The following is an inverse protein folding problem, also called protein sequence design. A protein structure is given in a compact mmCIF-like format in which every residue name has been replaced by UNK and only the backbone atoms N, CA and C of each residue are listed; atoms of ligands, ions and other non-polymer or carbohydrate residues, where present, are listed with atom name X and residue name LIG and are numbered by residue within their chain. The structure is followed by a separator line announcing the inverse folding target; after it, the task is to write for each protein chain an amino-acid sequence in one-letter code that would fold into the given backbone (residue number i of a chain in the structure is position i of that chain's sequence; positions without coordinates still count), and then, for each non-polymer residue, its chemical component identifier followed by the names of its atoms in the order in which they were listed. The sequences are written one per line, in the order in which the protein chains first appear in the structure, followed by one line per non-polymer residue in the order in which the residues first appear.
data_IF_361589902820
#
_entry.id   IF_361589902820
#
_cell.length_a   1.000
_cell.length_b   1.000
_cell.length_c   1.000
_cell.angle_alpha   90.00
_cell.angle_beta   90.00
_cell.angle_gamma   90.00
#
_symmetry.space_group_name_H-M   'P 1'
#
loop_
_entity.id
_entity.type
_entity.pdbx_description
1 polymer ?
#
# COMPACT_ATOMS: atom_id res chain seq x y z
N UNK A 1 -47.31 60.82 -35.39
CA UNK A 1 -47.83 61.40 -37.09
C UNK A 1 -47.50 59.04 -37.16
N UNK A 2 -48.68 59.08 -37.64
CA UNK A 2 -49.04 57.66 -38.05
C UNK A 2 -48.72 56.40 -38.47
N UNK A 3 -49.22 55.38 -38.64
CA UNK A 3 -48.91 53.78 -38.65
C UNK A 3 -48.89 53.33 -40.12
N UNK A 4 -48.16 52.45 -40.89
CA UNK A 4 -49.10 51.62 -41.20
C UNK A 4 -47.75 49.94 -41.24
N UNK A 5 -47.29 48.59 -40.63
CA UNK A 5 -48.46 47.35 -41.33
C UNK A 5 -48.53 47.08 -42.87
N UNK A 6 -48.64 45.84 -43.45
CA UNK A 6 -48.73 44.50 -42.77
C UNK A 6 -47.50 43.73 -43.68
N UNK A 7 -46.95 42.17 -43.25
CA UNK A 7 -47.83 40.95 -43.27
C UNK A 7 -47.72 39.94 -42.83
N UNK A 8 -48.37 38.74 -42.62
CA UNK A 8 -48.51 37.43 -42.05
C UNK A 8 -48.44 36.57 -43.43
N UNK A 9 -48.23 35.00 -43.14
CA UNK A 9 -48.13 33.99 -42.19
C UNK A 9 -47.61 32.76 -42.84
N UNK A 10 -47.43 31.68 -41.53
CA UNK A 10 -47.08 30.53 -42.45
C UNK A 10 -46.14 29.79 -42.77
N UNK A 11 -45.59 29.18 -41.53
CA UNK A 11 -45.32 27.57 -41.35
C UNK A 11 -45.28 27.30 -40.21
N UNK A 12 -45.89 26.54 -39.18
CA UNK A 12 -45.36 25.66 -38.05
C UNK A 12 -45.07 24.61 -38.01
N UNK A 13 -44.09 24.26 -37.02
CA UNK A 13 -43.40 23.08 -37.00
C UNK A 13 -43.14 23.42 -34.87
N UNK A 14 -43.71 22.04 -34.35
CA UNK A 14 -43.29 22.64 -32.82
C UNK A 14 -42.08 21.41 -32.90
N UNK A 15 -41.06 21.98 -32.41
CA UNK A 15 -39.85 21.05 -31.81
C UNK A 15 -40.45 20.40 -30.56
N UNK A 16 -40.97 19.92 -30.12
CA UNK A 16 -41.17 19.54 -28.59
C UNK A 16 -39.27 18.69 -28.07
N UNK A 17 -39.08 19.20 -27.21
CA UNK A 17 -37.63 18.69 -26.46
C UNK A 17 -37.66 17.00 -26.36
N UNK A 18 -37.18 16.43 -26.77
CA UNK A 18 -37.13 14.79 -26.34
C UNK A 18 -35.71 15.04 -24.98
N UNK A 19 -36.13 14.35 -23.88
CA UNK A 19 -35.49 14.23 -23.14
C UNK A 19 -33.91 13.38 -23.51
N UNK A 20 -32.69 13.96 -23.03
CA UNK A 20 -31.59 13.24 -23.58
C UNK A 20 -31.14 12.13 -22.54
N UNK A 21 -31.50 11.09 -22.02
CA UNK A 21 -31.47 9.98 -21.33
C UNK A 21 -30.74 9.21 -22.28
N UNK A 22 -29.24 9.42 -21.79
CA UNK A 22 -27.80 9.02 -22.42
C UNK A 22 -27.75 7.77 -21.59
N UNK A 23 -28.13 6.66 -21.69
CA UNK A 23 -27.86 5.56 -20.68
C UNK A 23 -26.42 5.31 -21.03
N UNK A 24 -25.53 4.95 -19.66
CA UNK A 24 -24.47 4.70 -19.75
C UNK A 24 -24.29 3.47 -20.93
N UNK A 25 -23.31 3.22 -21.59
CA UNK A 25 -23.40 1.96 -22.55
C UNK A 25 -22.64 1.42 -21.16
N UNK A 26 -23.22 0.29 -21.05
CA UNK A 26 -22.83 -1.08 -20.21
C UNK A 26 -21.80 -1.15 -21.04
N UNK A 27 -20.46 -1.19 -20.40
CA UNK A 27 -19.23 -1.53 -20.96
C UNK A 27 -19.45 -3.25 -20.49
N UNK A 28 -19.08 -4.42 -21.29
CA UNK A 28 -19.35 -5.65 -20.39
C UNK A 28 -17.77 -6.01 -20.99
N UNK A 29 -16.94 -5.19 -20.59
CA UNK A 29 -15.41 -5.48 -20.93
C UNK A 29 -14.97 -6.14 -19.03
N UNK A 30 -15.13 -7.55 -19.17
CA UNK A 30 -14.09 -7.97 -18.13
C UNK A 30 -12.68 -7.93 -18.44
N UNK A 31 -12.05 -6.69 -17.29
CA UNK A 31 -10.94 -6.51 -17.89
C UNK A 31 -9.88 -7.79 -17.22
N UNK A 32 -9.18 -8.09 -18.63
CA UNK A 32 -8.38 -8.98 -18.52
C UNK A 32 -7.42 -9.27 -17.68
N UNK A 33 -7.54 -9.79 -16.73
CA UNK A 33 -6.48 -10.17 -15.64
C UNK A 33 -4.99 -10.38 -15.71
N UNK A 34 -4.30 -9.71 -15.60
CA UNK A 34 -2.72 -9.97 -16.05
C UNK A 34 -2.63 -11.51 -15.50
N UNK A 35 -1.27 -11.91 -15.65
CA UNK A 35 -0.98 -13.18 -15.23
C UNK A 35 0.26 -13.21 -15.32
N UNK A 36 0.82 -13.85 -13.90
CA UNK A 36 1.79 -14.13 -13.25
C UNK A 36 2.74 -15.17 -14.30
N UNK A 37 4.30 -15.17 -14.23
CA UNK A 37 4.83 -16.66 -14.70
C UNK A 37 4.59 -17.53 -13.97
N UNK A 38 3.54 -17.53 -12.61
CA UNK A 38 3.56 -19.18 -11.86
C UNK A 38 1.89 -18.87 -11.65
N UNK A 39 1.44 -18.44 -13.05
CA UNK A 39 0.13 -18.47 -13.51
C UNK A 39 -0.69 -19.95 -12.73
N UNK A 40 -0.11 -20.58 -14.17
CA UNK A 40 -0.27 -22.30 -13.95
C UNK A 40 0.36 -23.08 -12.95
N UNK A 41 1.21 -22.70 -12.27
CA UNK A 41 1.23 -23.37 -11.11
C UNK A 41 0.79 -23.17 -10.00
N UNK A 42 0.29 -21.71 -9.98
CA UNK A 42 -0.75 -22.11 -8.90
C UNK A 42 -1.91 -22.98 -8.92
N UNK A 43 -2.44 -22.98 -10.33
CA UNK A 43 -3.73 -23.39 -10.61
C UNK A 43 -3.62 -25.10 -10.07
N UNK A 44 -2.17 -26.06 -10.53
CA UNK A 44 -1.83 -26.51 -10.29
C UNK A 44 -1.88 -27.08 -8.73
N UNK A 45 -1.09 -26.14 -7.98
CA UNK A 45 -1.34 -26.18 -6.52
C UNK A 45 -2.67 -26.33 -5.95
N UNK A 46 -3.54 -25.97 -6.42
CA UNK A 46 -5.45 -25.26 -5.74
C UNK A 46 -5.03 -24.37 -5.35
N UNK A 47 -4.39 -22.57 -5.77
CA UNK A 47 -4.44 -21.63 -6.02
C UNK A 47 -5.95 -21.08 -6.36
N UNK A 48 -6.52 -20.30 -4.73
CA UNK A 48 -7.76 -19.78 -5.27
C UNK A 48 -7.54 -18.30 -5.93
N UNK A 49 -8.02 -17.93 -7.38
CA UNK A 49 -7.05 -17.23 -7.52
C UNK A 49 -8.63 -15.87 -7.65
N UNK A 50 -7.56 -14.42 -7.37
CA UNK A 50 -8.47 -13.55 -7.32
C UNK A 50 -8.01 -12.18 -8.24
N UNK A 51 -8.52 -11.28 -8.63
CA UNK A 51 -8.53 -9.81 -8.90
C UNK A 51 -7.26 -9.33 -7.70
N UNK A 52 -6.39 -8.85 -7.93
CA UNK A 52 -5.64 -7.82 -7.26
C UNK A 52 -4.63 -6.95 -7.86
N UNK A 53 -4.91 -6.02 -7.92
CA UNK A 53 -3.85 -4.97 -8.68
C UNK A 53 -4.09 -4.89 -10.20
N UNK A 54 -5.25 -5.53 -10.87
CA UNK A 54 -5.01 -5.40 -12.28
C UNK A 54 -4.44 -7.28 -12.65
N UNK A 55 -4.25 -8.10 -11.39
CA UNK A 55 -3.45 -9.43 -11.64
C UNK A 55 -4.51 -10.45 -11.14
N UNK A 56 -4.23 -11.40 -11.75
CA UNK A 56 -5.16 -13.19 -11.16
C UNK A 56 -3.68 -13.37 -9.95
N UNK A 57 -4.39 -12.95 -9.39
CA UNK A 57 -3.17 -14.27 -7.74
C UNK A 57 -4.60 -14.83 -6.64
N UNK A 58 -3.68 -16.32 -6.50
CA UNK A 58 -3.82 -16.60 -5.30
C UNK A 58 -4.45 -16.04 -4.21
N UNK A 59 -5.54 -15.70 -3.53
CA UNK A 59 -5.68 -15.51 -2.41
C UNK A 59 -5.76 -16.20 -1.07
N UNK A 60 -5.26 -17.74 -1.35
CA UNK A 60 -5.04 -18.94 -0.90
C UNK A 60 -4.88 -19.65 -1.45
N UNK A 61 -4.58 -21.01 -0.73
CA UNK A 61 -4.34 -22.54 -1.34
C UNK A 61 -5.63 -23.43 -0.79
N UNK A 62 -4.93 -24.47 -0.63
CA UNK A 62 -5.56 -25.50 0.01
C UNK A 62 -5.68 -25.45 1.45
N UNK A 63 -4.66 -24.79 2.30
CA UNK A 63 -4.87 -24.87 3.86
C UNK A 63 -5.45 -23.33 4.16
N UNK A 64 -5.60 -23.24 4.93
CA UNK A 64 -6.85 -21.68 5.52
C UNK A 64 -5.74 -20.84 5.34
N UNK A 65 -6.08 -19.23 5.60
CA UNK A 65 -4.88 -18.18 4.99
C UNK A 65 -4.33 -17.99 7.12
N UNK A 66 -5.22 -18.69 7.73
CA UNK A 66 -4.67 -19.02 9.10
C UNK A 66 -3.66 -19.82 9.38
N UNK A 67 -4.09 -21.38 8.78
CA UNK A 67 -2.78 -22.36 9.07
C UNK A 67 -1.76 -21.49 8.54
N UNK A 68 -1.68 -20.85 7.22
CA UNK A 68 -1.01 -20.63 6.11
C UNK A 68 -0.07 -19.57 6.94
N UNK A 69 -0.86 -18.78 7.55
CA UNK A 69 0.18 -16.98 8.22
C UNK A 69 1.01 -18.03 9.45
N UNK A 70 0.26 -19.01 10.06
CA UNK A 70 1.23 -20.02 11.72
C UNK A 70 2.27 -20.17 10.60
N UNK A 71 2.21 -20.97 9.57
CA UNK A 71 3.06 -22.20 8.74
C UNK A 71 4.57 -20.79 8.58
N UNK A 72 3.76 -19.98 7.86
CA UNK A 72 4.90 -18.96 7.96
C UNK A 72 5.70 -18.46 9.10
N UNK A 73 5.19 -18.43 10.23
CA UNK A 73 5.89 -18.05 11.18
C UNK A 73 6.98 -18.88 12.26
N UNK A 74 6.38 -19.99 11.55
CA UNK A 74 7.02 -21.07 12.24
C UNK A 74 8.13 -21.83 11.28
N UNK A 75 7.84 -21.72 10.26
CA UNK A 75 8.85 -22.50 9.17
C UNK A 75 8.84 -21.56 7.93
N UNK A 76 8.96 -21.64 7.04
CA UNK A 76 8.94 -20.75 5.76
C UNK A 76 7.90 -20.82 4.71
N UNK A 77 7.34 -19.95 4.15
CA UNK A 77 6.27 -19.81 2.99
C UNK A 77 6.85 -18.62 1.92
N UNK A 78 6.72 -19.22 0.71
CA UNK A 78 6.87 -18.90 -0.56
C UNK A 78 5.79 -17.99 -1.30
N UNK A 79 5.69 -16.53 -1.85
CA UNK A 79 4.53 -15.90 -2.04
C UNK A 79 4.96 -15.53 -3.52
N UNK A 80 4.39 -15.40 -4.71
CA UNK A 80 4.37 -14.78 -5.66
C UNK A 80 3.93 -13.35 -5.45
N UNK A 81 5.28 -12.82 -5.81
CA UNK A 81 5.03 -10.92 -6.01
C UNK A 81 5.93 -10.51 -7.46
N UNK A 82 5.82 -11.57 -8.39
CA UNK A 82 6.11 -11.28 -9.77
C UNK A 82 5.33 -10.22 -10.50
N UNK A 83 3.98 -9.55 -9.48
CA UNK A 83 3.04 -8.61 -10.18
C UNK A 83 3.82 -6.94 -9.63
N UNK A 84 4.98 -6.95 -8.88
CA UNK A 84 5.36 -5.86 -8.75
C UNK A 84 6.25 -5.55 -9.40
N UNK A 85 6.44 -3.99 -9.81
CA UNK A 85 7.00 -3.00 -10.45
C UNK A 85 9.00 -3.16 -9.91
N UNK A 86 10.07 -3.85 -10.98
CA UNK A 86 11.26 -3.58 -11.15
C UNK A 86 12.04 -3.23 -11.75
N UNK A 87 12.79 -2.32 -11.58
CA UNK A 87 12.70 -1.17 -12.36
C UNK A 87 14.72 -1.48 -12.26
N UNK A 88 15.56 -1.14 -12.86
CA UNK A 88 17.00 -0.58 -12.91
C UNK A 88 17.28 0.62 -13.29
N UNK A 89 18.25 1.18 -12.54
CA UNK A 89 18.37 2.72 -13.11
C UNK A 89 20.09 2.53 -13.04
N UNK A 90 20.46 3.13 -14.50
CA UNK A 90 21.89 2.99 -15.08
C UNK A 90 22.35 4.53 -15.15
N UNK A 91 23.76 4.93 -15.52
CA UNK A 91 24.36 5.62 -15.48
C UNK A 91 24.75 6.70 -14.50
N UNK A 92 26.16 7.17 -14.55
CA UNK A 92 27.08 8.16 -13.05
C UNK A 92 25.85 8.71 -12.08
N UNK A 93 24.72 9.40 -12.48
CA UNK A 93 23.91 10.20 -11.85
C UNK A 93 22.90 9.73 -10.97
N UNK A 94 22.77 7.89 -11.31
CA UNK A 94 21.69 7.46 -10.52
C UNK A 94 21.25 7.79 -9.32
N UNK A 95 21.81 7.71 -8.63
CA UNK A 95 22.11 8.05 -7.30
C UNK A 95 21.01 9.36 -7.29
N UNK A 96 22.15 10.37 -7.63
CA UNK A 96 21.06 12.31 -7.65
C UNK A 96 19.92 11.72 -8.67
N UNK A 97 19.98 11.55 -9.45
CA UNK A 97 18.39 10.90 -10.27
C UNK A 97 17.70 10.61 -9.12
N UNK A 98 17.45 9.06 -8.46
CA UNK A 98 16.92 8.33 -7.65
C UNK A 98 16.51 9.56 -6.56
N UNK A 99 17.50 10.17 -5.47
CA UNK A 99 17.30 11.31 -4.54
C UNK A 99 16.33 12.20 -4.92
N UNK A 100 16.28 12.65 -6.01
CA UNK A 100 15.64 13.88 -6.18
C UNK A 100 13.93 13.45 -6.27
N UNK A 101 13.57 12.49 -5.95
CA UNK A 101 12.32 11.31 -6.18
C UNK A 101 12.34 11.13 -4.76
N UNK A 102 13.36 10.33 -3.68
CA UNK A 102 12.91 9.95 -2.80
C UNK A 102 13.57 10.74 -1.66
N UNK A 103 12.52 10.53 -0.32
CA UNK A 103 13.42 10.66 1.07
C UNK A 103 14.63 10.48 1.63
N UNK A 104 15.68 8.70 0.96
CA UNK A 104 16.62 8.26 2.01
C UNK A 104 17.78 9.14 1.42
N UNK A 105 18.85 8.47 1.94
CA UNK A 105 20.18 8.76 2.10
C UNK A 105 20.87 7.28 1.62
N UNK A 106 20.52 7.80 -0.54
CA UNK A 106 20.84 6.56 -1.67
C UNK A 106 22.23 6.70 -1.42
N UNK A 107 22.87 7.94 -1.39
CA UNK A 107 24.36 7.97 -1.74
C UNK A 107 25.33 7.05 -0.64
N UNK A 108 24.26 7.15 0.90
CA UNK A 108 25.21 6.19 1.74
C UNK A 108 24.81 4.85 1.75
N UNK A 109 24.10 4.31 0.76
CA UNK A 109 23.41 2.66 0.80
C UNK A 109 25.39 2.12 0.13
N UNK A 110 26.17 0.91 1.06
CA UNK A 110 26.81 -0.05 0.56
C UNK A 110 26.88 -0.63 -0.98
N UNK A 111 27.73 -1.15 -1.36
CA UNK A 111 27.43 -1.89 -2.69
C UNK A 111 26.41 -3.19 -2.36
N UNK A 112 25.67 -3.56 -2.94
CA UNK A 112 24.76 -4.47 -2.32
C UNK A 112 23.82 -4.49 -1.10
N UNK A 113 23.63 -3.31 -0.15
CA UNK A 113 22.84 -2.80 0.60
C UNK A 113 21.43 -1.50 -0.12
N UNK A 114 20.53 -2.30 0.56
CA UNK A 114 19.19 -1.33 0.30
C UNK A 114 18.13 -0.89 1.28
N UNK A 115 17.87 -0.35 1.11
CA UNK A 115 16.45 0.52 2.08
C UNK A 115 15.01 0.59 1.38
N UNK A 116 14.14 0.38 2.68
CA UNK A 116 13.11 1.27 1.88
C UNK A 116 12.85 2.63 1.98
N UNK A 117 12.61 3.37 0.98
CA UNK A 117 12.37 4.70 0.69
C UNK A 117 10.77 4.44 0.40
N UNK A 118 10.61 6.37 0.59
CA UNK A 118 9.48 6.66 -0.48
C UNK A 118 9.37 7.94 -0.71
N UNK A 119 9.08 7.62 -2.19
CA UNK A 119 8.28 9.09 -3.60
C UNK A 119 7.46 9.26 -2.49
N UNK A 120 7.98 11.09 -2.68
CA UNK A 120 7.11 12.13 -2.50
C UNK A 120 6.83 13.26 -3.03
N UNK A 121 5.61 13.88 -3.20
CA UNK A 121 5.02 15.00 -3.36
C UNK A 121 5.22 16.18 -3.22
N UNK A 122 5.53 17.30 -3.85
CA UNK A 122 5.54 18.98 -3.32
C UNK A 122 4.87 19.19 -1.95
N UNK A 123 3.79 18.75 -1.93
CA UNK A 123 2.80 18.50 -0.42
C UNK A 123 3.33 17.88 0.43
N UNK A 124 4.21 17.17 0.37
CA UNK A 124 4.99 16.28 1.29
C UNK A 124 4.49 14.65 1.36
N UNK A 125 3.11 14.75 0.71
CA UNK A 125 2.54 13.06 0.56
C UNK A 125 3.14 12.12 0.06
N UNK A 126 2.97 10.86 0.32
CA UNK A 126 3.86 10.08 -0.26
C UNK A 126 3.25 9.21 -1.87
N UNK A 127 3.48 8.91 -2.49
CA UNK A 127 3.42 8.48 -3.78
C UNK A 127 3.43 7.45 -3.99
N UNK A 128 4.59 6.64 -3.81
CA UNK A 128 4.43 5.14 -3.50
C UNK A 128 5.35 4.54 -2.23
N UNK A 129 5.71 3.41 -1.63
CA UNK A 129 6.75 2.97 -1.43
C UNK A 129 7.62 1.95 -1.79
N UNK A 130 8.30 1.96 -1.41
CA UNK A 130 9.50 1.26 -2.68
C UNK A 130 10.87 0.68 -1.75
N UNK A 131 11.38 -0.36 -2.14
CA UNK A 131 13.00 -0.81 -1.72
C UNK A 131 13.96 -0.29 -2.77
N UNK A 132 14.76 0.05 -2.80
CA UNK A 132 15.78 0.55 -3.20
C UNK A 132 17.28 0.00 -2.84
N UNK A 133 18.05 -0.82 -3.59
CA UNK A 133 19.33 -1.17 -3.47
C UNK A 133 20.63 -0.56 -4.38
N UNK A 134 21.59 -0.19 -4.05
CA UNK A 134 22.37 0.40 -4.38
C UNK A 134 23.49 -0.84 -4.95
N UNK A 135 23.42 -1.70 -6.55
CA UNK A 135 24.62 -2.56 -6.48
C UNK A 135 25.77 -2.70 -7.02
N UNK A 136 26.46 -3.96 -6.97
CA UNK A 136 27.87 -3.86 -6.95
C UNK A 136 27.67 -4.11 -9.09
N UNK A 137 27.00 -4.10 -9.18
CA UNK A 137 26.59 -4.52 -10.96
C UNK A 137 26.22 -2.42 -11.41
N UNK A 138 26.59 -1.58 -10.82
CA UNK A 138 26.96 -0.29 -11.38
C UNK A 138 24.98 0.24 -11.48
N UNK A 139 24.78 0.00 -11.08
CA UNK A 139 22.86 0.03 -11.44
C UNK A 139 22.27 0.41 -10.12
N UNK A 140 21.24 1.11 -9.85
CA UNK A 140 20.11 1.05 -8.49
C UNK A 140 18.99 -0.17 -9.15
N UNK A 141 19.17 -0.90 -8.20
CA UNK A 141 17.66 -2.00 -8.65
C UNK A 141 16.72 -1.25 -7.64
N UNK A 142 15.64 -1.20 -8.20
CA UNK A 142 14.52 -0.71 -7.77
C UNK A 142 12.84 -1.71 -7.16
N UNK A 143 12.30 -2.07 -6.61
CA UNK A 143 11.15 -2.61 -6.20
C UNK A 143 9.84 -1.56 -5.80
N UNK A 144 9.25 -1.82 -6.48
CA UNK A 144 7.46 -0.70 -6.07
C UNK A 144 6.71 -1.50 -6.23
N UNK A 145 5.58 -0.66 -5.49
CA UNK A 145 4.03 -1.66 -5.58
C UNK A 145 3.16 -2.04 -7.04
N UNK A 146 2.73 -2.86 -7.36
CA UNK A 146 1.75 -3.33 -8.75
C UNK A 146 1.15 -2.42 -8.72
N UNK A 147 0.21 -1.86 -8.03
CA UNK A 147 -0.91 -0.66 -8.08
C UNK A 147 -0.31 0.65 -9.05
N UNK A 148 0.68 1.04 -8.32
CA UNK A 148 1.76 2.06 -8.46
C UNK A 148 2.14 2.04 -10.03
N UNK A 149 2.09 0.62 -10.42
CA UNK A 149 2.80 0.51 -11.51
C UNK A 149 2.72 1.71 -13.07
N UNK A 150 1.76 1.92 -13.19
CA UNK A 150 1.65 2.97 -14.07
C UNK A 150 2.22 4.33 -13.87
N UNK A 151 2.02 4.68 -12.61
CA UNK A 151 2.74 6.12 -12.29
C UNK A 151 3.85 5.99 -12.03
N UNK A 152 4.65 4.81 -11.57
CA UNK A 152 5.83 4.62 -11.52
C UNK A 152 6.82 4.64 -12.79
N UNK A 153 6.15 3.24 -13.37
CA UNK A 153 6.51 3.56 -15.12
C UNK A 153 6.97 4.24 -15.88
N UNK A 154 6.17 5.44 -15.37
CA UNK A 154 6.65 6.38 -16.77
C UNK A 154 7.82 7.05 -15.73
N UNK A 155 8.51 6.63 -14.94
CA UNK A 155 10.01 6.80 -14.90
C UNK A 155 10.97 6.13 -14.86
N UNK A 156 10.91 4.81 -15.40
CA UNK A 156 11.58 3.47 -15.50
C UNK A 156 11.64 2.38 -16.09
N UNK A 157 12.28 1.85 -16.38
CA UNK A 157 12.61 0.35 -17.50
C UNK A 157 12.55 -0.74 -16.73
N UNK A 158 12.31 -1.77 -17.02
CA UNK A 158 12.06 -3.23 -16.34
C UNK A 158 12.85 -4.27 -17.28
N UNK A 159 13.46 -5.98 -16.85
CA UNK A 159 13.11 -6.96 -17.18
C UNK A 159 13.72 -8.00 -16.03
N UNK A 160 12.69 -8.71 -16.22
CA UNK A 160 13.20 -10.41 -15.61
C UNK A 160 12.73 -11.66 -16.48
N UNK A 161 13.78 -12.44 -17.01
CA UNK A 161 13.03 -13.66 -18.23
C UNK A 161 11.78 -14.48 -17.38
N UNK A 162 10.77 -14.82 -17.70
CA UNK A 162 10.29 -15.99 -17.05
C UNK A 162 10.04 -17.33 -16.80
N UNK A 163 11.05 -17.69 -17.83
CA UNK A 163 11.15 -19.34 -17.97
C UNK A 163 11.51 -19.38 -16.68
N UNK A 164 12.53 -18.55 -15.76
CA UNK A 164 13.34 -18.99 -14.49
C UNK A 164 12.68 -18.78 -13.51
N UNK A 165 11.28 -18.75 -13.58
CA UNK A 165 10.51 -18.28 -12.37
C UNK A 165 9.83 -19.55 -11.91
N UNK A 166 9.29 -20.18 -12.85
CA UNK A 166 8.83 -21.99 -12.69
C UNK A 166 9.61 -22.78 -12.01
N UNK A 167 11.08 -22.86 -12.73
CA UNK A 167 12.30 -23.44 -12.17
C UNK A 167 12.19 -23.19 -10.74
N UNK A 168 12.51 -21.96 -10.40
CA UNK A 168 12.77 -21.76 -9.04
C UNK A 168 11.86 -22.08 -8.16
N UNK A 169 10.68 -21.57 -8.30
CA UNK A 169 9.44 -22.06 -7.73
C UNK A 169 9.39 -23.34 -7.73
N UNK A 170 9.39 -24.53 -8.15
CA UNK A 170 9.67 -25.86 -8.23
C UNK A 170 10.67 -26.34 -7.18
N UNK A 171 11.66 -25.38 -7.40
CA UNK A 171 13.25 -26.30 -6.60
C UNK A 171 13.01 -26.02 -5.00
N UNK A 172 12.27 -24.50 -4.94
CA UNK A 172 12.20 -24.60 -4.09
C UNK A 172 10.89 -24.98 -2.53
N UNK A 173 10.17 -25.56 -3.63
CA UNK A 173 9.20 -26.84 -3.20
C UNK A 173 9.27 -27.83 -2.88
N UNK A 174 10.24 -28.27 -3.38
CA UNK A 174 10.88 -30.00 -3.03
C UNK A 174 11.60 -29.90 -1.66
N UNK A 175 11.38 -28.54 -1.08
CA UNK A 175 11.65 -28.44 0.63
C UNK A 175 10.35 -28.93 1.46
N UNK A 176 10.37 -30.02 2.05
CA UNK A 176 8.90 -30.14 3.12
C UNK A 176 8.67 -28.77 4.30
N UNK A 177 9.58 -27.77 4.26
CA UNK A 177 9.41 -26.56 5.25
C UNK A 177 8.57 -25.80 4.63
N UNK A 178 8.70 -25.63 3.25
CA UNK A 178 7.82 -24.77 2.35
C UNK A 178 6.59 -25.10 2.12
N UNK A 179 5.72 -24.20 2.13
CA UNK A 179 4.32 -24.18 1.97
C UNK A 179 4.10 -22.67 0.80
N UNK A 180 3.51 -22.90 -0.13
CA UNK A 180 2.51 -21.75 -0.58
C UNK A 180 1.58 -20.75 -0.08
N UNK A 181 2.01 -19.42 0.31
CA UNK A 181 1.12 -18.66 0.88
C UNK A 181 0.26 -17.86 -0.16
N UNK A 182 -0.80 -17.53 0.81
CA UNK A 182 -1.72 -16.01 -0.84
C UNK A 182 -1.23 -15.02 -0.32
N UNK A 183 -2.54 -14.10 -0.54
CA UNK A 183 -2.44 -12.52 -0.41
C UNK A 183 -3.08 -12.23 1.00
N UNK A 184 -3.96 -13.45 1.64
CA UNK A 184 -4.87 -13.48 2.89
C UNK A 184 -3.79 -13.47 4.30
N UNK A 185 -2.92 -14.54 3.75
CA UNK A 185 -1.38 -14.38 4.59
C UNK A 185 -0.61 -13.68 4.80
N UNK A 186 -0.34 -13.06 3.54
CA UNK A 186 0.65 -11.50 3.27
C UNK A 186 -0.04 -10.33 3.48
N UNK A 187 -1.39 -10.18 3.52
CA UNK A 187 -1.54 -9.11 4.62
C UNK A 187 -1.78 -9.04 5.80
N UNK A 188 -1.96 -10.17 6.58
CA UNK A 188 -2.00 -10.45 8.08
C UNK A 188 -1.13 -10.50 8.51
N UNK A 189 0.05 -10.73 7.56
CA UNK A 189 1.54 -11.07 8.15
C UNK A 189 2.44 -9.82 8.71
N UNK A 190 1.82 -8.96 7.36
CA UNK A 190 2.63 -7.41 7.34
C UNK A 190 2.00 -6.79 8.56
N UNK A 191 0.77 -6.38 8.57
CA UNK A 191 0.02 -5.78 9.70
C UNK A 191 0.68 -6.08 11.00
N UNK A 192 0.39 -7.32 11.35
CA UNK A 192 0.99 -7.82 12.62
C UNK A 192 2.60 -7.35 12.39
N UNK A 193 3.32 -7.65 11.31
CA UNK A 193 4.77 -6.91 11.22
C UNK A 193 4.79 -5.06 11.31
N UNK A 194 3.56 -4.69 11.93
CA UNK A 194 3.68 -3.36 11.58
C UNK A 194 3.75 -2.56 10.29
N UNK A 195 3.95 -3.01 8.80
CA UNK A 195 4.44 -2.75 7.76
C UNK A 195 3.03 -1.85 7.29
N UNK A 196 3.70 -1.07 6.55
CA UNK A 196 2.10 0.23 5.75
C UNK A 196 1.74 -0.99 4.46
N UNK A 197 0.49 -1.09 4.42
CA UNK A 197 0.13 -1.08 2.55
C UNK A 197 -0.32 -0.13 1.90
N UNK A 198 0.84 0.75 1.19
CA UNK A 198 0.04 2.26 0.11
C UNK A 198 -1.11 1.69 -0.44
N UNK A 199 -1.82 2.51 -0.31
CA UNK A 199 -3.35 2.84 -0.99
C UNK A 199 -4.52 2.86 0.51
N UNK A 200 -3.58 2.18 1.51
CA UNK A 200 -4.77 1.94 2.97
C UNK A 200 -3.87 2.52 3.85
N UNK A 201 -2.54 2.25 3.97
CA UNK A 201 -2.26 3.07 5.71
C UNK A 201 -1.33 4.27 5.26
N UNK A 202 -0.62 4.56 3.84
CA UNK A 202 -0.41 6.14 3.35
C UNK A 202 -0.69 6.04 2.07
N UNK A 203 -0.60 7.03 1.83
CA UNK A 203 -0.92 7.84 0.66
C UNK A 203 -0.63 9.06 0.29
N UNK A 204 -0.85 9.78 -0.83
CA UNK A 204 -0.60 11.18 -1.44
C UNK A 204 -0.92 11.92 -0.59
N UNK A 205 -1.90 12.04 0.53
CA UNK A 205 -2.11 13.01 1.42
C UNK A 205 -1.48 12.52 2.71
N UNK A 206 -0.90 11.67 3.16
CA UNK A 206 -0.22 11.16 4.57
C UNK A 206 1.34 11.97 4.29
N UNK A 207 1.96 12.31 4.96
CA UNK A 207 3.37 12.13 5.21
C UNK A 207 4.58 11.40 5.65
N UNK A 208 5.42 11.38 5.43
CA UNK A 208 6.42 10.28 6.51
C UNK A 208 6.26 10.66 7.64
N UNK A 209 6.18 12.01 7.94
CA UNK A 209 6.15 12.03 9.73
C UNK A 209 4.66 11.60 9.89
N UNK A 210 3.58 11.74 9.58
CA UNK A 210 2.22 11.37 10.21
C UNK A 210 2.03 10.41 10.22
N UNK A 211 2.66 9.24 8.72
CA UNK A 211 2.45 7.92 8.62
C UNK A 211 3.66 7.28 9.77
N UNK A 212 4.16 7.82 10.84
CA UNK A 212 5.10 6.86 11.40
C UNK A 212 6.60 6.45 10.51
N UNK A 213 6.45 7.28 9.81
CA UNK A 213 7.84 6.12 8.88
C UNK A 213 9.37 7.54 8.97
N UNK A 214 9.22 8.48 9.63
CA UNK A 214 10.10 9.57 9.96
C UNK A 214 11.95 8.68 9.94
N UNK A 215 11.65 7.92 9.76
CA UNK A 215 13.22 6.75 10.04
C UNK A 215 13.64 6.52 8.51
N UNK A 216 12.62 6.87 7.49
CA UNK A 216 13.30 6.50 6.10
C UNK A 216 13.68 7.99 5.67
N UNK A 217 13.69 9.17 6.43
CA UNK A 217 14.26 10.42 5.99
C UNK A 217 16.30 10.45 6.35
N UNK A 218 15.97 10.45 5.00
CA UNK A 218 18.12 10.56 5.33
C UNK A 218 18.28 11.80 6.55
N UNK A 219 19.32 11.37 7.02
CA UNK A 219 19.98 12.01 7.90
C UNK A 219 20.84 13.28 7.32
N UNK A 220 21.22 13.11 5.80
CA UNK A 220 21.87 14.17 5.29
C UNK A 220 20.25 14.70 4.27
N UNK A 221 19.29 13.94 4.07
CA UNK A 221 18.53 14.52 2.92
C UNK A 221 17.84 15.48 4.17
N UNK A 222 17.89 14.98 5.61
CA UNK A 222 16.82 16.07 6.47
C UNK A 222 17.58 17.79 6.40
N UNK A 223 19.00 18.06 6.48
CA UNK A 223 19.75 18.87 6.63
C UNK A 223 20.07 19.56 5.18
N UNK A 224 19.36 18.79 4.33
CA UNK A 224 19.96 19.32 2.88
C UNK A 224 18.57 20.36 2.69
N UNK A 225 17.41 19.30 2.48
CA UNK A 225 16.14 19.97 2.07
C UNK A 225 16.12 19.65 1.01
N UNK A 226 16.82 18.52 0.32
CA UNK A 226 16.93 18.37 -0.97
C UNK A 226 16.35 16.96 -1.70
N UNK A 227 14.89 16.83 -1.46
CA UNK A 227 13.87 16.02 -1.62
C UNK A 227 12.26 16.79 -1.79
N UNK A 228 11.74 16.31 -2.68
CA UNK A 228 10.33 16.69 -2.68
C UNK A 228 9.05 16.85 -1.20
N UNK A 229 8.32 17.93 -1.48
CA UNK A 229 7.68 18.87 -0.23
C UNK A 229 8.59 18.46 1.10
N UNK A 230 10.02 18.48 1.47
CA UNK A 230 10.75 18.69 2.61
C UNK A 230 10.39 20.11 3.29
N UNK A 231 10.15 20.98 2.52
CA UNK A 231 9.73 22.40 3.15
C UNK A 231 8.37 21.88 4.11
N UNK A 232 7.77 21.08 3.35
CA UNK A 232 6.02 20.38 4.60
C UNK A 232 6.79 19.58 5.39
N UNK A 233 7.40 18.24 5.58
CA UNK A 233 7.85 17.24 6.01
C UNK A 233 8.84 17.61 7.19
N UNK A 234 9.81 18.05 6.76
CA UNK A 234 11.10 18.27 7.97
C UNK A 234 10.51 19.42 9.33
N UNK A 235 9.49 20.37 8.75
CA UNK A 235 9.06 21.06 10.10
C UNK A 235 8.22 20.17 10.94
N UNK A 236 7.59 18.57 10.62
CA UNK A 236 6.73 18.11 11.28
C UNK A 236 7.86 17.18 12.06
N UNK A 237 8.98 16.99 11.80
CA UNK A 237 9.99 15.83 12.66
C UNK A 237 10.24 16.80 13.87
N UNK A 238 9.75 18.40 13.95
CA UNK A 238 9.95 18.90 15.32
C UNK A 238 8.60 19.55 16.12
N UNK A 239 7.50 19.13 15.64
CA UNK A 239 6.22 19.66 15.87
C UNK A 239 5.41 18.00 16.28
N UNK A 240 4.19 18.24 16.40
CA UNK A 240 3.25 17.45 17.10
C UNK A 240 2.30 17.47 15.56
N UNK A 241 2.37 16.61 14.83
CA UNK A 241 1.78 16.51 13.57
C UNK A 241 0.03 16.12 14.27
N UNK A 242 -0.81 16.85 13.39
CA UNK A 242 -2.13 16.59 13.58
C UNK A 242 -3.14 15.44 13.67
N UNK A 243 -2.57 14.44 13.07
CA UNK A 243 -2.30 13.29 13.04
C UNK A 243 -0.95 12.32 12.90
N UNK A 244 -1.45 10.92 13.74
CA UNK A 244 -0.27 9.94 13.12
C UNK A 244 -0.81 8.77 13.25
N UNK A 245 -0.03 7.84 12.47
CA UNK A 245 -0.27 6.75 12.25
C UNK A 245 0.09 5.25 13.55
N UNK A 246 -0.83 4.74 13.90
CA UNK A 246 -0.97 3.88 15.11
C UNK A 246 -1.58 2.52 15.04
N UNK A 247 -0.76 1.62 15.94
CA UNK A 247 -1.21 0.24 16.10
C UNK A 247 -2.58 0.22 16.57
N UNK A 248 -3.39 -0.49 16.33
CA UNK A 248 -4.38 -1.19 17.64
C UNK A 248 -4.84 -2.14 18.08
N UNK A 249 -4.99 -3.06 18.87
CA UNK A 249 -5.42 -4.12 19.37
C UNK A 249 -6.79 -4.14 20.18
N UNK A 250 -7.67 -5.28 19.88
CA UNK A 250 -9.08 -4.95 20.49
C UNK A 250 -9.63 -6.61 20.28
N UNK A 251 -10.60 -7.13 20.72
CA UNK A 251 -11.43 -8.16 21.01
C UNK A 251 -12.62 -8.47 20.21
N UNK A 252 -13.18 -9.56 20.18
CA UNK A 252 -14.46 -9.66 19.51
C UNK A 252 -14.37 -9.52 18.36
N UNK A 253 -15.83 -8.32 17.39
CA UNK A 253 -15.68 -8.66 16.16
C UNK A 253 -14.64 -7.88 15.60
N UNK A 254 -13.62 -8.63 14.42
CA UNK A 254 -12.92 -7.99 13.96
C UNK A 254 -13.11 -6.56 12.86
N UNK A 255 -11.89 -5.39 13.40
CA UNK A 255 -12.28 -4.11 12.90
C UNK A 255 -11.80 -4.02 11.56
N UNK A 256 -12.48 -3.05 10.70
CA UNK A 256 -12.02 -2.80 8.90
C UNK A 256 -11.64 -1.80 8.71
N UNK A 257 -10.99 -1.46 7.74
CA UNK A 257 -10.66 -0.17 6.77
C UNK A 257 -11.84 0.98 6.99
N UNK A 258 -11.92 1.99 7.21
CA UNK A 258 -13.08 3.40 6.64
C UNK A 258 -13.88 2.98 8.59
N UNK A 259 -13.38 2.18 9.55
CA UNK A 259 -14.42 1.93 10.57
C UNK A 259 -13.81 3.23 11.16
N UNK A 260 -14.99 3.94 11.80
CA UNK A 260 -14.85 5.06 13.15
C UNK A 260 -13.56 4.70 14.12
N UNK A 261 -12.61 5.60 14.40
CA UNK A 261 -11.92 5.74 15.72
C UNK A 261 -12.56 6.86 16.77
N UNK A 262 -12.90 6.51 17.78
CA UNK A 262 -13.95 7.06 18.80
C UNK A 262 -12.52 7.65 19.96
N UNK A 263 -13.19 8.78 20.43
CA UNK A 263 -12.30 8.61 22.07
C UNK A 263 -13.07 8.11 23.28
N UNK A 264 -12.59 8.10 24.48
CA UNK A 264 -13.54 7.09 25.55
C UNK A 264 -14.85 7.88 25.61
N UNK A 265 -15.07 9.41 25.07
CA UNK A 265 -16.31 9.91 25.34
C UNK A 265 -17.07 9.69 24.24
N UNK A 266 -16.70 9.23 22.98
CA UNK A 266 -17.76 8.71 22.03
C UNK A 266 -17.60 9.63 20.61
N UNK A 267 -16.39 10.57 20.90
CA UNK A 267 -16.18 11.59 19.79
C UNK A 267 -14.98 11.35 18.63
N UNK A 268 -15.88 10.97 17.39
CA UNK A 268 -14.95 10.21 16.37
C UNK A 268 -13.56 11.67 16.11
N UNK A 269 -12.51 10.82 16.48
CA UNK A 269 -10.98 11.47 16.26
C UNK A 269 -9.95 10.89 15.32
N UNK A 270 -10.23 9.83 14.48
CA UNK A 270 -9.58 9.12 13.63
C UNK A 270 -10.69 8.17 12.82
N UNK A 271 -9.69 7.42 12.02
CA UNK A 271 -9.88 5.86 11.01
C UNK A 271 -9.42 5.08 10.82
N UNK A 272 -9.64 4.11 11.17
CA UNK A 272 -9.19 2.84 10.53
C UNK A 272 -8.56 2.82 9.03
N UNK A 273 -7.46 2.07 8.69
CA UNK A 273 -6.66 1.99 7.20
C UNK A 273 -6.39 0.46 7.03
N UNK A 274 -6.11 -0.23 7.92
CA UNK A 274 -6.22 -1.57 7.81
C UNK A 274 -6.80 -2.35 8.92
N UNK A 275 -7.49 -3.31 9.00
CA UNK A 275 -7.61 -4.39 10.39
C UNK A 275 -7.78 -5.44 9.91
N UNK A 276 -7.29 -6.65 10.61
CA UNK A 276 -8.20 -8.17 10.68
C UNK A 276 -7.78 -8.82 11.83
N UNK A 277 -8.35 -10.12 12.02
CA UNK A 277 -7.81 -10.95 12.92
C UNK A 277 -6.12 -11.25 12.92
N UNK A 278 -5.67 -11.36 13.94
CA UNK A 278 -4.07 -11.85 14.43
C UNK A 278 -4.00 -13.21 14.14
N UNK A 279 -3.77 -13.92 13.84
CA UNK A 279 -3.28 -15.48 14.27
C UNK A 279 -2.57 -15.90 15.40
N UNK A 280 -1.51 -15.05 15.21
CA UNK A 280 -0.35 -14.92 16.35
C UNK A 280 -0.78 -14.72 17.70
N UNK A 281 -1.62 -13.28 18.12
CA UNK A 281 -2.20 -12.87 19.33
C UNK A 281 -3.27 -13.48 19.77
N UNK A 282 -4.37 -13.49 18.69
CA UNK A 282 -5.66 -14.55 18.84
C UNK A 282 -6.24 -13.07 19.63
N UNK A 283 -6.28 -12.26 18.39
CA UNK A 283 -6.80 -10.67 19.25
C UNK A 283 -7.07 -9.91 17.57
N UNK A 284 -7.80 -9.32 17.95
CA UNK A 284 -8.13 -8.38 16.23
C UNK A 284 -6.65 -7.37 16.58
N UNK A 285 -6.25 -7.36 15.07
CA UNK A 285 -5.22 -5.88 14.89
C UNK A 285 -5.47 -5.05 13.81
N UNK A 286 -5.15 -3.82 14.03
CA UNK A 286 -5.63 -2.76 13.25
C UNK A 286 -4.20 -1.86 13.03
N UNK A 287 -4.32 -1.03 11.81
CA UNK A 287 -3.79 0.09 11.89
C UNK A 287 -4.63 1.28 11.73
N UNK A 288 -4.65 2.73 12.10
CA UNK A 288 -5.24 3.99 11.94
C UNK A 288 -5.00 5.42 12.08
N UNK A 289 -5.30 6.22 11.62
CA UNK A 289 -4.94 7.49 12.08
C UNK A 289 -5.54 8.40 13.12
N UNK A 290 -5.16 8.85 14.50
CA UNK A 290 -5.60 9.77 15.69
C UNK A 290 -4.46 10.69 16.11
N UNK A 291 -5.14 11.83 16.72
CA UNK A 291 -4.57 13.01 16.71
C UNK A 291 -3.04 12.67 17.91
N UNK A 292 -1.84 13.27 17.90
CA UNK A 292 -0.92 13.17 18.25
C UNK A 292 -1.30 13.01 19.82
N UNK A 293 -2.27 13.25 20.57
CA UNK A 293 -2.36 12.96 22.26
C UNK A 293 -2.83 11.88 22.43
N UNK A 294 -3.70 10.97 21.82
CA UNK A 294 -3.81 10.04 21.54
C UNK A 294 -3.15 8.96 21.41
N UNK A 295 -2.12 8.90 20.79
CA UNK A 295 -0.95 8.05 19.89
C UNK A 295 0.13 7.48 20.51
N UNK A 296 -0.09 7.94 21.71
CA UNK A 296 0.64 6.68 23.05
C UNK A 296 0.32 5.65 23.57
N UNK A 297 1.22 4.79 23.04
CA UNK A 297 0.89 3.22 23.48
C UNK A 297 0.47 2.80 24.55
N UNK A 298 -0.72 2.25 25.35
CA UNK A 298 -1.62 2.02 25.71
C UNK A 298 -2.49 2.81 26.33
N UNK A 299 -3.02 4.26 25.33
CA UNK A 299 -3.92 4.89 25.19
C UNK A 299 -5.44 4.08 24.74
N UNK A 300 -6.62 3.87 25.36
CA UNK A 300 -8.04 3.48 25.41
C UNK A 300 -8.34 4.31 24.11
N UNK A 301 -9.27 3.39 23.26
CA UNK A 301 -9.98 4.12 22.70
C UNK A 301 -10.94 3.29 22.52
N UNK A 302 -11.99 3.58 21.40
CA UNK A 302 -13.47 3.24 20.68
C UNK A 302 -13.00 2.90 19.04
N UNK A 303 -13.35 1.90 19.10
CA UNK A 303 -13.82 1.57 17.80
C UNK A 303 -14.97 1.41 16.91
N UNK A 304 -15.52 1.78 15.49
CA UNK A 304 -16.89 1.22 15.60
C UNK A 304 -16.82 -0.23 14.55
N UNK A 305 -17.29 -0.87 14.80
CA UNK A 305 -17.53 -2.13 14.46
C UNK A 305 -19.14 -2.76 14.03
N UNK A 306 -19.50 -2.45 12.99
CA UNK A 306 -21.33 -3.28 12.58
C UNK A 306 -21.68 -2.28 13.42
N UNK A 307 -22.07 -1.01 13.29
CA UNK A 307 -22.54 0.04 14.28
C UNK A 307 -22.55 -0.25 15.79
N UNK A 308 -21.78 -0.72 16.12
CA UNK A 308 -21.37 -1.21 17.69
C UNK A 308 -19.95 -0.51 17.97
N UNK A 309 -19.77 0.24 19.22
CA UNK A 309 -18.83 1.03 19.32
C UNK A 309 -18.26 -0.38 20.93
N UNK A 310 -16.69 -0.54 20.30
CA UNK A 310 -15.87 -2.04 20.94
C UNK A 310 -14.73 -0.68 21.59
N UNK A 311 -14.21 -1.75 22.47
CA UNK A 311 -13.14 -0.66 23.36
C UNK A 311 -11.78 -1.20 22.36
N UNK A 312 -10.61 -0.09 21.90
CA UNK A 312 -9.39 -0.39 21.22
C UNK A 312 -8.24 0.07 22.15
N UNK A 313 -7.55 -0.35 22.11
CA UNK A 313 -6.27 0.11 22.77
C UNK A 313 -4.89 0.65 22.24
N UNK A 314 -4.36 1.47 21.83
CA UNK A 314 -3.11 1.92 21.10
C UNK A 314 -2.04 1.14 21.51
N UNK A 315 -1.34 -0.05 20.64
CA UNK A 315 -0.52 -0.92 20.66
C UNK A 315 0.72 -0.39 19.90
N UNK A 316 2.18 -0.93 20.37
CA UNK A 316 3.28 -0.87 19.89
C UNK A 316 3.27 -1.38 18.89
N UNK A 317 4.02 -0.72 17.88
CA UNK A 317 3.91 -1.50 16.55
C UNK A 317 5.55 -1.97 16.12
N UNK A 318 6.27 -3.17 15.78
CA UNK A 318 5.35 -4.01 15.35
C UNK A 318 4.53 -4.89 16.53
N UNK A 319 3.58 -5.62 16.52
CA UNK A 319 2.97 -6.33 17.42
C UNK A 319 2.81 -7.36 17.44
N UNK A 320 3.73 -8.22 16.51
CA UNK A 320 4.57 -9.53 17.27
C UNK A 320 6.00 -8.91 16.76
N UNK A 321 7.30 -9.58 17.84
CA UNK A 321 8.10 -9.03 17.53
C UNK A 321 8.82 -9.49 16.15
N UNK A 322 10.18 -8.99 15.16
CA UNK A 322 10.48 -9.29 14.21
C UNK A 322 11.65 -9.99 14.46
N UNK A 323 12.22 -11.00 13.04
CA UNK A 323 13.16 -11.58 13.45
C UNK A 323 13.79 -11.58 12.40
N UNK A 324 14.24 -10.48 11.81
CA UNK A 324 15.22 -9.96 10.83
C UNK A 324 16.76 -9.99 11.30
N UNK A 325 17.31 -11.13 10.52
CA UNK A 325 18.63 -11.54 10.91
C UNK A 325 19.57 -10.20 10.11
N UNK A 326 20.26 -10.08 10.89
CA UNK A 326 21.61 -8.65 11.09
C UNK A 326 22.94 -9.57 11.70
N UNK A 327 23.99 -9.00 11.05
CA UNK A 327 25.51 -9.25 11.64
C UNK A 327 25.33 -8.43 13.00
N UNK A 328 26.09 -8.89 13.95
CA UNK A 328 26.04 -8.42 15.17
C UNK A 328 27.85 -7.91 14.83
#
# INVERSE_FOLDING_TARGET
MQRTVSMVSRMGLRLQALPLSLGRPLSCAQDVLRRTPLYDFHLAHGGKMVAFAGWSLPVQYRDSHVDSHLHTRQHCSLFDVSHMLQTKIFGSDRVKMMESLVVGDIAELKPNQGTLSLFTNEAGGILDDLIVTNTSEGHLYVVSNAGCREKDLTLMQISVPAAEAVRLATALLENPEVKLAGLAARDSLRLEAGLCLYGNDIDEHTTPVEGSLSWTLGKRRRAAMDFPGASVIVPQLKSKVQRRRVGLTCEGAPVRAHSPILSTEGTVIGTVTSGCPSPCLKKNVAMGYVPYEHSRPGTLLLVEVRRKQQVAVVSKMPFVPTSYYTLK
#
